data_IF_351512819770
#
_entry.id   IF_351512819770
#
_cell.length_a   1.000
_cell.length_b   1.000
_cell.length_c   1.000
_cell.angle_alpha   90.00
_cell.angle_beta   90.00
_cell.angle_gamma   90.00
#
_symmetry.space_group_name_H-M   'P 1'
#
loop_
_entity.id
_entity.type
_entity.pdbx_description
1 polymer ?
#
# COMPACT_ATOMS: atom_id res chain seq x y z
N UNK A 1 19.37 -22.74 -33.00
CA UNK A 1 18.16 -21.73 -32.46
C UNK A 1 17.71 -22.04 -30.69
N UNK A 2 18.55 -21.59 -30.34
CA UNK A 2 17.54 -21.70 -28.57
C UNK A 2 16.35 -21.53 -28.31
N UNK A 3 15.33 -21.71 -27.62
CA UNK A 3 14.36 -21.69 -27.56
C UNK A 3 14.09 -21.32 -25.98
N UNK A 4 14.19 -19.54 -26.00
CA UNK A 4 13.90 -19.18 -24.07
C UNK A 4 12.70 -19.98 -23.86
N UNK A 5 12.45 -20.46 -22.83
CA UNK A 5 11.41 -20.91 -22.14
C UNK A 5 11.04 -19.71 -21.39
N UNK A 6 9.58 -19.04 -21.26
CA UNK A 6 9.61 -17.68 -21.00
C UNK A 6 9.03 -18.26 -19.05
N UNK A 7 9.68 -17.93 -18.39
CA UNK A 7 8.70 -17.97 -17.10
C UNK A 7 7.72 -17.92 -16.90
N UNK A 8 6.48 -18.36 -16.68
CA UNK A 8 5.40 -17.68 -16.60
C UNK A 8 5.82 -16.89 -15.52
N UNK A 9 5.29 -15.62 -14.95
CA UNK A 9 5.22 -14.83 -13.88
C UNK A 9 3.77 -14.90 -13.15
N UNK A 10 3.66 -15.64 -12.05
CA UNK A 10 2.56 -15.40 -11.75
C UNK A 10 2.54 -14.33 -10.13
N UNK A 11 1.57 -13.06 -10.49
CA UNK A 11 1.64 -12.14 -9.86
C UNK A 11 0.94 -12.28 -8.36
N UNK A 12 -0.01 -13.22 -8.56
CA UNK A 12 -0.88 -13.84 -7.48
C UNK A 12 0.01 -14.79 -6.13
N UNK A 13 0.69 -15.31 -6.80
CA UNK A 13 1.73 -16.65 -5.97
C UNK A 13 2.64 -15.56 -5.12
N UNK A 14 3.68 -14.49 -5.86
CA UNK A 14 4.21 -13.28 -5.41
C UNK A 14 3.68 -13.10 -4.57
N UNK A 15 2.68 -11.99 -4.86
CA UNK A 15 1.34 -11.27 -3.86
C UNK A 15 1.40 -12.07 -2.75
N UNK A 16 1.02 -13.26 -2.74
CA UNK A 16 0.74 -13.79 -1.73
C UNK A 16 1.46 -13.96 -0.71
N UNK A 17 3.29 -14.79 -1.08
CA UNK A 17 4.69 -15.07 -0.53
C UNK A 17 4.78 -13.58 0.12
N UNK A 18 4.67 -12.35 -0.92
CA UNK A 18 5.20 -10.71 0.14
C UNK A 18 3.84 -10.54 1.18
N UNK A 19 2.86 -11.04 1.18
CA UNK A 19 2.05 -10.44 2.43
C UNK A 19 2.30 -11.68 3.38
N UNK A 20 2.44 -13.04 2.94
CA UNK A 20 3.05 -13.83 4.57
C UNK A 20 3.98 -13.03 5.32
N UNK A 21 5.69 -12.60 4.18
CA UNK A 21 6.69 -12.60 4.67
C UNK A 21 6.20 -11.44 5.90
N UNK A 22 5.40 -10.14 5.52
CA UNK A 22 4.85 -8.61 6.06
C UNK A 22 3.90 -9.09 7.08
N UNK A 23 2.87 -10.37 6.72
CA UNK A 23 2.14 -10.92 8.58
C UNK A 23 3.29 -10.93 9.46
N UNK A 24 4.49 -12.32 9.05
CA UNK A 24 5.32 -12.58 10.29
C UNK A 24 5.98 -11.57 10.21
N UNK A 25 6.44 -10.43 9.49
CA UNK A 25 7.07 -8.72 10.60
C UNK A 25 6.47 -8.04 11.63
N UNK A 26 4.96 -8.39 10.91
CA UNK A 26 4.32 -7.57 11.92
C UNK A 26 3.61 -8.20 12.86
N UNK A 27 3.62 -9.22 12.99
CA UNK A 27 3.27 -10.68 13.95
C UNK A 27 2.81 -9.83 15.29
N UNK A 28 1.88 -9.15 16.05
CA UNK A 28 1.73 -8.88 17.55
C UNK A 28 2.20 -7.34 17.55
N UNK A 29 2.22 -6.58 16.52
CA UNK A 29 1.79 -5.00 16.09
C UNK A 29 0.25 -4.89 16.16
N UNK A 30 -0.20 -4.02 16.68
CA UNK A 30 -1.25 -3.04 16.39
C UNK A 30 -1.53 -2.39 14.62
N UNK A 31 -2.57 -2.31 14.23
CA UNK A 31 -3.22 -1.68 13.45
C UNK A 31 -2.16 -0.42 13.17
N UNK A 32 -2.16 0.41 14.60
CA UNK A 32 -1.79 1.74 14.38
C UNK A 32 -0.09 1.56 14.89
N UNK A 33 0.32 0.51 15.45
CA UNK A 33 1.92 0.66 15.62
C UNK A 33 2.37 0.45 14.30
N UNK A 34 1.72 -0.60 13.22
CA UNK A 34 2.17 -0.56 11.70
C UNK A 34 2.54 0.22 11.45
N UNK A 35 1.26 1.23 11.00
CA UNK A 35 1.28 2.44 10.78
C UNK A 35 2.17 3.89 11.06
N UNK A 36 2.40 3.38 12.09
CA UNK A 36 3.73 4.77 13.02
C UNK A 36 4.91 3.76 11.97
N UNK A 37 4.93 2.52 11.80
CA UNK A 37 6.57 1.76 11.46
C UNK A 37 6.75 2.25 10.56
N UNK A 38 5.33 1.94 9.32
CA UNK A 38 5.55 2.66 7.99
C UNK A 38 5.77 4.11 7.62
N UNK A 39 5.33 5.00 8.52
CA UNK A 39 5.60 6.17 8.49
C UNK A 39 7.11 6.71 8.66
N UNK A 40 7.14 5.90 9.81
CA UNK A 40 8.61 6.59 10.10
C UNK A 40 9.41 5.95 9.12
N UNK A 41 9.66 4.89 8.73
CA UNK A 41 10.47 4.27 7.73
C UNK A 41 10.32 4.96 6.14
N UNK A 42 9.21 5.27 6.31
CA UNK A 42 8.90 6.09 4.96
C UNK A 42 9.59 7.95 5.03
N UNK A 43 9.79 8.19 5.77
CA UNK A 43 10.11 9.53 6.09
C UNK A 43 11.81 9.32 6.54
N UNK A 44 11.96 8.45 6.81
CA UNK A 44 13.69 8.31 7.27
C UNK A 44 14.37 7.54 5.97
N UNK A 45 13.29 7.05 4.62
CA UNK A 45 14.14 6.21 3.50
C UNK A 45 14.23 7.57 2.43
N UNK A 46 15.13 7.58 1.50
CA UNK A 46 15.48 7.76 0.04
C UNK A 46 15.00 7.45 -0.89
N UNK A 47 14.19 6.14 -1.03
CA UNK A 47 13.49 4.65 -1.95
C UNK A 47 13.05 5.74 -2.48
N UNK A 48 12.70 5.36 -4.36
CA UNK A 48 11.46 5.86 -4.82
C UNK A 48 9.91 6.21 -4.31
N UNK A 49 9.76 4.96 -3.69
CA UNK A 49 8.38 4.75 -2.78
C UNK A 49 8.63 6.25 -1.78
N UNK A 50 9.28 6.25 -0.62
CA UNK A 50 9.44 7.30 0.27
C UNK A 50 9.62 8.60 -0.59
N UNK A 51 9.71 8.55 -1.42
CA UNK A 51 9.87 9.64 -2.11
C UNK A 51 8.82 9.95 -2.84
N UNK A 52 8.02 9.53 -3.03
CA UNK A 52 6.32 9.36 -4.01
C UNK A 52 5.79 10.05 -2.42
N UNK A 53 6.09 9.21 -1.33
CA UNK A 53 5.03 9.08 -0.11
C UNK A 53 4.85 10.88 0.65
N UNK A 54 6.48 11.34 0.22
CA UNK A 54 7.11 12.63 0.95
C UNK A 54 6.43 13.69 -0.29
N UNK A 55 6.08 13.24 -1.36
CA UNK A 55 5.38 14.35 -2.37
C UNK A 55 3.97 14.18 -1.99
N UNK A 56 3.20 12.45 -1.93
CA UNK A 56 1.86 12.69 -1.71
C UNK A 56 1.15 13.59 -0.71
N UNK A 57 2.31 13.18 0.65
CA UNK A 57 1.58 14.13 1.94
C UNK A 57 1.78 15.09 2.09
N UNK A 58 2.58 16.04 1.47
CA UNK A 58 2.58 17.43 1.43
C UNK A 58 1.41 17.85 0.58
N UNK A 59 0.49 17.39 -0.18
CA UNK A 59 -0.66 17.50 -1.20
C UNK A 59 -2.02 17.73 -0.41
N UNK A 60 -2.14 16.54 0.53
CA UNK A 60 -3.35 15.90 1.21
C UNK A 60 -3.52 16.94 2.51
N UNK A 61 -2.55 17.71 2.53
CA UNK A 61 -3.14 18.21 3.90
C UNK A 61 -3.40 19.71 3.42
N UNK A 62 -3.84 19.63 1.95
CA UNK A 62 -4.61 20.53 0.98
C UNK A 62 -5.85 20.81 0.64
N UNK A 63 -6.13 19.11 0.75
CA UNK A 63 -7.34 19.42 -0.55
C UNK A 63 -8.26 17.81 0.07
N UNK A 64 -8.91 18.42 1.14
CA UNK A 64 -9.88 17.21 1.75
C UNK A 64 -11.26 17.92 0.94
N UNK A 65 -11.93 17.91 0.09
CA UNK A 65 -13.73 17.95 -0.80
C UNK A 65 -14.00 16.76 -0.05
N UNK A 66 -14.67 17.39 0.46
CA UNK A 66 -15.65 16.33 1.51
C UNK A 66 -16.82 16.01 0.22
N UNK A 67 -16.94 15.11 -0.23
CA UNK A 67 -17.75 13.91 -0.95
C UNK A 67 -18.94 13.62 0.19
N UNK A 68 -20.32 14.82 -0.69
CA UNK A 68 -21.42 14.67 -0.11
C UNK A 68 -21.99 13.26 0.42
N UNK A 69 -23.02 12.90 1.19
CA UNK A 69 -23.55 11.54 1.30
C UNK A 69 -24.27 11.52 0.17
N UNK A 70 -24.43 10.71 -0.38
CA UNK A 70 -25.46 9.85 -1.53
C UNK A 70 -26.77 9.61 -0.89
N UNK A 71 -27.66 10.46 -0.28
CA UNK A 71 -29.21 9.56 -0.18
C UNK A 71 -29.40 8.56 -0.53
N UNK A 72 -29.71 7.47 0.62
CA UNK A 72 -30.45 6.05 0.50
C UNK A 72 -31.37 6.64 -0.53
N UNK A 73 -31.51 5.58 -1.57
CA UNK A 73 -33.15 5.60 -2.41
C UNK A 73 -34.11 4.25 -2.08
N UNK A 74 -34.50 4.52 -1.08
CA UNK A 74 -35.67 3.73 -0.89
C UNK A 74 -36.57 2.77 -1.60
N UNK A 75 -36.86 1.62 -1.92
CA UNK A 75 -38.17 1.12 -2.70
C UNK A 75 -38.20 1.06 -4.32
N UNK A 76 -38.92 -0.26 -4.69
CA UNK A 76 -40.20 -0.51 -4.10
C UNK A 76 -39.84 -1.68 -3.86
#
# INVERSE_FOLDING_TARGET
MTTTKKKSFDCVEMKNRIQAELQEEWRGMSDDEIRTEISDTLSKSDSPVAQLWKRISSQTSGSFRTAAPRSAKAGP
#
